data_IF_752794189596
#
_entry.id   IF_752794189596
#
_cell.length_a   1.000
_cell.length_b   1.000
_cell.length_c   1.000
_cell.angle_alpha   90.00
_cell.angle_beta   90.00
_cell.angle_gamma   90.00
#
_symmetry.space_group_name_H-M   'P 1'
#
loop_
_entity.id
_entity.type
_entity.pdbx_description
1 polymer ?
#
# COMPACT_ATOMS: atom_id res chain seq x y z
N UNK A 1 3.70 7.30 18.47
CA UNK A 1 2.68 8.89 17.96
C UNK A 1 2.19 9.15 16.68
N UNK A 2 1.38 9.23 16.15
CA UNK A 2 0.73 9.39 14.96
C UNK A 2 1.21 10.63 14.54
N UNK A 3 1.49 11.08 13.33
CA UNK A 3 1.95 11.80 12.65
C UNK A 3 1.59 11.74 11.06
N UNK A 4 0.81 13.00 10.50
CA UNK A 4 0.44 13.49 9.40
C UNK A 4 -0.92 14.10 9.08
N UNK A 5 -2.08 13.52 8.72
CA UNK A 5 -3.21 13.96 8.57
C UNK A 5 -4.21 13.44 9.66
N UNK A 6 -5.40 14.17 9.69
CA UNK A 6 -6.52 13.72 10.63
C UNK A 6 -7.17 12.79 10.64
N UNK A 7 -7.67 11.94 11.56
CA UNK A 7 -8.56 10.98 11.24
C UNK A 7 -9.91 11.01 10.96
N UNK A 8 -9.94 10.38 9.96
CA UNK A 8 -11.99 10.67 9.42
C UNK A 8 -12.62 9.45 9.42
N UNK A 9 -13.74 9.04 8.99
CA UNK A 9 -14.64 8.10 8.29
C UNK A 9 -13.89 7.64 7.17
N UNK A 10 -12.90 7.01 6.70
CA UNK A 10 -12.45 6.93 5.31
C UNK A 10 -12.00 5.53 5.28
N UNK A 11 -12.15 4.75 4.23
CA UNK A 11 -12.37 3.57 3.73
C UNK A 11 -12.46 2.49 5.24
N UNK A 12 -13.60 2.72 5.67
CA UNK A 12 -13.93 1.78 6.98
C UNK A 12 -14.10 0.91 6.15
N UNK A 13 -13.80 -0.28 6.54
CA UNK A 13 -14.32 -2.07 5.57
C UNK A 13 -13.43 -1.91 4.20
N UNK A 14 -12.77 -1.01 3.68
CA UNK A 14 -12.38 -0.82 2.55
C UNK A 14 -11.63 -2.34 2.02
N UNK A 15 -10.20 -2.37 2.79
CA UNK A 15 -9.86 -3.90 2.62
C UNK A 15 -10.68 -4.89 2.38
N UNK A 16 -11.28 -5.57 3.70
CA UNK A 16 -12.38 -6.27 3.68
C UNK A 16 -13.57 -6.28 2.62
N UNK A 17 -13.63 -5.28 1.93
CA UNK A 17 -14.63 -5.39 1.15
C UNK A 17 -13.91 -5.36 -0.32
N UNK A 18 -12.88 -5.18 -0.65
CA UNK A 18 -12.28 -5.60 -1.60
C UNK A 18 -12.10 -7.16 -1.84
N UNK A 19 -11.84 -7.59 -0.71
CA UNK A 19 -11.16 -8.76 -0.81
C UNK A 19 -12.42 -10.28 -0.57
N UNK A 20 -13.91 -9.20 -0.09
CA UNK A 20 -14.67 -10.71 -0.02
C UNK A 20 -15.80 -10.41 -1.31
N UNK A 21 -15.66 -9.30 -1.87
CA UNK A 21 -16.65 -9.11 -3.21
C UNK A 21 -16.69 -9.44 -4.50
N UNK A 22 -17.62 -9.87 -4.84
CA UNK A 22 -17.67 -10.37 -6.42
C UNK A 22 -18.04 -9.16 -7.24
N UNK A 23 -17.57 -8.80 -8.37
CA UNK A 23 -17.85 -8.06 -9.29
C UNK A 23 -19.28 -8.00 -9.64
N UNK A 24 -19.98 -8.73 -9.22
CA UNK A 24 -21.53 -9.05 -9.63
C UNK A 24 -22.47 -8.04 -7.93
N UNK A 25 -21.85 -7.77 -6.89
CA UNK A 25 -23.00 -7.55 -5.89
C UNK A 25 -23.49 -6.53 -6.23
N UNK A 26 -24.08 -5.81 -6.06
CA UNK A 26 -24.74 -4.35 -5.73
C UNK A 26 -24.01 -3.29 -4.59
N UNK A 27 -23.48 -2.47 -5.34
CA UNK A 27 -22.67 -1.21 -4.13
C UNK A 27 -23.63 -1.51 -2.83
N UNK A 28 -23.74 -2.20 -1.69
CA UNK A 28 -24.24 -1.86 -0.55
C UNK A 28 -22.58 -1.04 0.28
N UNK A 29 -23.00 0.07 -0.01
CA UNK A 29 -22.35 1.28 0.87
C UNK A 29 -20.99 1.53 0.40
N UNK A 30 -21.20 2.63 -0.24
CA UNK A 30 -19.56 3.75 -0.43
C UNK A 30 -18.76 3.54 0.59
N UNK A 31 -17.94 2.55 0.36
CA UNK A 31 -16.46 2.64 1.00
C UNK A 31 -15.81 3.98 0.68
N UNK A 32 -15.77 5.17 0.99
CA UNK A 32 -15.61 6.34 0.30
C UNK A 32 -13.83 5.78 -0.07
N UNK A 33 -13.34 5.40 -1.43
CA UNK A 33 -12.12 5.91 -1.47
C UNK A 33 -11.61 6.86 -1.36
N UNK A 34 -10.70 6.80 -0.05
CA UNK A 34 -10.17 7.81 0.60
C UNK A 34 -9.34 8.90 -0.50
N UNK A 35 -10.04 10.10 -0.60
CA UNK A 35 -8.87 11.24 -1.23
C UNK A 35 -7.52 11.34 -0.61
N UNK A 36 -6.48 10.77 -1.32
CA UNK A 36 -5.12 11.21 -1.01
C UNK A 36 -4.77 13.25 -1.23
N UNK A 37 -3.78 13.61 -0.76
CA UNK A 37 -3.41 14.37 -0.56
C UNK A 37 -2.15 14.69 -0.66
N UNK A 38 -1.73 14.79 -2.06
CA UNK A 38 0.10 14.49 -2.41
C UNK A 38 1.03 15.77 -1.51
N UNK A 39 0.65 17.03 -1.45
CA UNK A 39 1.05 17.73 -0.92
C UNK A 39 1.55 17.55 0.51
N UNK A 40 0.85 17.50 1.19
CA UNK A 40 0.75 16.60 2.87
C UNK A 40 1.90 15.33 2.54
N UNK A 41 2.03 14.46 1.57
CA UNK A 41 2.13 13.10 1.52
C UNK A 41 3.84 13.77 1.47
N UNK A 42 4.18 14.87 0.69
CA UNK A 42 5.39 14.96 0.49
C UNK A 42 6.53 15.90 1.35
N UNK A 43 5.46 16.49 2.33
CA UNK A 43 6.32 16.99 3.49
C UNK A 43 6.33 15.73 4.58
N UNK A 44 5.72 14.64 4.75
CA UNK A 44 5.61 13.74 5.59
C UNK A 44 6.61 13.25 5.03
N UNK A 45 6.46 12.75 3.70
CA UNK A 45 7.68 12.04 3.29
C UNK A 45 9.53 12.74 3.75
N UNK A 46 9.65 14.05 3.49
CA UNK A 46 10.81 14.75 4.15
C UNK A 46 11.12 14.66 5.23
N UNK A 47 9.73 14.91 5.73
CA UNK A 47 9.94 14.88 7.10
C UNK A 47 10.70 13.61 8.12
N UNK A 48 9.63 12.00 7.06
CA UNK A 48 10.15 11.05 7.98
C UNK A 48 11.79 10.48 7.35
N UNK A 49 12.21 11.19 6.22
CA UNK A 49 13.81 10.57 5.97
C UNK A 49 14.44 11.75 6.86
N UNK A 50 14.08 12.57 6.92
CA UNK A 50 14.88 13.65 8.13
C UNK A 50 14.92 12.54 9.57
N UNK A 51 14.07 12.17 10.14
CA UNK A 51 13.89 11.63 11.19
C UNK A 51 14.65 10.45 10.95
N UNK A 52 14.68 9.52 9.86
CA UNK A 52 15.60 8.35 10.27
C UNK A 52 16.77 8.62 10.15
N UNK A 53 17.55 9.90 9.78
CA UNK A 53 18.88 10.02 9.79
C UNK A 53 18.98 10.59 11.44
N UNK A 54 18.16 10.28 12.29
CA UNK A 54 18.63 10.47 13.81
C UNK A 54 18.34 9.05 14.61
N UNK A 55 18.57 9.30 16.00
CA UNK A 55 18.57 8.25 17.09
C UNK A 55 16.81 8.45 17.75
N UNK A 56 16.33 9.27 17.48
CA UNK A 56 15.08 9.68 18.67
C UNK A 56 14.12 8.72 18.09
N UNK A 57 14.09 7.88 17.59
CA UNK A 57 12.81 6.85 16.98
C UNK A 57 13.52 5.67 16.44
N UNK A 58 12.54 4.34 16.95
CA UNK A 58 13.04 3.24 17.38
C UNK A 58 12.25 2.38 15.92
N UNK A 59 11.23 3.05 15.24
CA UNK A 59 10.70 2.44 14.39
C UNK A 59 9.74 3.57 13.65
N UNK A 60 9.15 3.28 12.59
CA UNK A 60 8.02 4.02 11.53
C UNK A 60 7.29 2.48 10.91
N UNK A 61 6.20 3.16 10.62
CA UNK A 61 5.05 2.38 9.91
C UNK A 61 3.83 3.08 9.42
N UNK A 62 3.87 2.90 7.98
CA UNK A 62 2.39 3.39 7.12
C UNK A 62 0.89 2.97 7.95
N UNK A 63 0.58 3.75 8.06
CA UNK A 63 -1.31 3.47 8.46
C UNK A 63 -2.06 3.43 7.08
N UNK A 64 -1.98 1.77 6.49
CA UNK A 64 -2.80 1.25 5.36
C UNK A 64 -3.83 0.77 5.85
N UNK A 65 -4.59 -0.02 4.90
CA UNK A 65 -5.75 -1.24 5.41
C UNK A 65 -5.43 -1.51 6.79
N UNK A 66 -6.49 -1.19 7.55
CA UNK A 66 -7.22 -1.50 8.87
C UNK A 66 -6.46 -0.87 9.94
N UNK A 67 -6.01 0.39 8.59
CA UNK A 67 -5.21 1.67 9.83
C UNK A 67 -4.66 1.78 11.05
N UNK A 68 -5.16 2.24 12.11
CA UNK A 68 -4.64 2.30 13.13
C UNK A 68 -4.22 0.99 14.11
N UNK A 69 -5.10 0.28 14.23
CA UNK A 69 -5.13 -1.34 14.14
C UNK A 69 -4.66 -2.12 13.52
N UNK A 70 -4.02 -2.17 12.58
CA UNK A 70 -3.23 -2.75 11.87
C UNK A 70 -1.49 -2.15 11.80
N UNK A 71 -1.27 -0.73 11.85
CA UNK A 71 -0.10 -0.54 12.20
C UNK A 71 0.32 -0.60 13.69
N UNK A 72 -0.43 0.05 14.74
CA UNK A 72 0.08 -0.33 15.96
C UNK A 72 0.53 -2.20 16.62
N UNK A 73 -0.42 -3.45 15.79
CA UNK A 73 0.08 -4.31 16.28
C UNK A 73 0.70 -5.04 15.47
N UNK A 74 1.05 -4.85 14.28
CA UNK A 74 2.10 -5.49 13.75
C UNK A 74 3.65 -4.75 14.06
N UNK A 75 3.30 -3.30 14.68
CA UNK A 75 4.62 -2.80 15.08
C UNK A 75 5.17 -3.71 16.36
N UNK A 76 4.05 -3.57 17.38
CA UNK A 76 3.74 -4.41 18.58
C UNK A 76 4.38 -5.48 18.50
N UNK A 77 4.09 -6.37 17.82
CA UNK A 77 4.59 -7.99 17.67
C UNK A 77 5.46 -8.11 16.71
N UNK A 78 6.36 -7.21 15.34
CA UNK A 78 7.72 -7.12 15.08
C UNK A 78 8.26 -6.87 16.70
N UNK A 79 8.61 -5.88 17.62
CA UNK A 79 9.33 -5.43 18.62
C UNK A 79 8.79 -6.12 19.50
N UNK A 80 8.44 -7.63 19.88
CA UNK A 80 8.05 -8.81 20.59
C UNK A 80 7.40 -8.09 22.16
N UNK A 81 6.44 -6.55 22.17
CA UNK A 81 5.96 -6.20 22.98
C UNK A 81 4.57 -6.00 22.81
N UNK A 82 3.80 -5.54 23.66
CA UNK A 82 2.81 -4.61 23.74
C UNK A 82 2.70 -3.41 23.31
N UNK A 83 0.79 -2.81 23.39
CA UNK A 83 0.85 -1.27 22.60
C UNK A 83 -0.35 -1.03 23.78
N UNK A 84 -0.20 0.39 24.25
CA UNK A 84 -1.08 0.55 25.02
C UNK A 84 -1.50 2.35 24.27
N UNK A 85 -3.17 2.00 23.52
CA UNK A 85 -3.19 3.62 23.14
C UNK A 85 -4.73 4.05 23.86
N UNK A 86 -4.99 5.16 23.45
CA UNK A 86 -5.90 6.25 24.10
C UNK A 86 -7.10 6.78 22.94
N UNK A 87 -7.67 6.01 22.13
CA UNK A 87 -8.48 7.06 20.80
C UNK A 87 -8.61 8.44 21.28
N UNK A 88 -8.55 8.88 22.33
CA UNK A 88 -9.37 10.75 22.72
C UNK A 88 -7.55 11.21 22.79
N UNK A 89 -6.86 10.44 22.31
CA UNK A 89 -5.46 11.62 21.87
C UNK A 89 -5.34 11.87 21.12
N UNK A 90 -5.81 10.50 19.81
CA UNK A 90 -6.06 10.70 18.37
C UNK A 90 -6.86 12.21 17.86
N UNK A 91 -6.35 13.26 16.82
CA UNK A 91 -6.86 14.08 15.83
C UNK A 91 -8.34 13.60 15.45
N UNK A 92 -9.08 14.14 14.96
CA UNK A 92 -10.28 13.61 14.43
C UNK A 92 -10.92 14.56 13.57
N UNK A 93 -10.93 14.25 12.21
CA UNK A 93 -11.56 14.72 11.21
C UNK A 93 -13.12 15.87 11.61
N UNK A 94 -13.84 14.14 11.83
CA UNK A 94 -15.28 13.95 11.81
C UNK A 94 -15.42 14.52 13.43
N UNK A 95 -16.60 14.65 14.20
CA UNK A 95 -17.21 14.42 15.27
C UNK A 95 -17.59 13.09 15.28
N UNK A 96 -17.78 12.75 16.89
CA UNK A 96 -18.74 11.85 17.52
C UNK A 96 -18.10 10.32 16.59
N UNK A 97 -16.73 10.39 16.16
CA UNK A 97 -16.25 8.61 15.88
C UNK A 97 -15.78 8.29 17.25
N UNK A 98 -16.46 6.58 16.96
CA UNK A 98 -16.44 5.78 17.90
C UNK A 98 -14.78 5.51 17.85
N UNK A 99 -14.42 4.35 18.95
CA UNK A 99 -13.26 3.89 18.87
C UNK A 99 -12.99 3.31 17.90
N UNK A 100 -13.75 2.41 17.53
CA UNK A 100 -13.66 1.12 16.00
C UNK A 100 -13.55 2.18 14.99
N UNK A 101 -14.39 3.12 14.77
CA UNK A 101 -14.15 4.15 13.63
C UNK A 101 -12.39 4.75 13.53
N UNK A 102 -12.56 4.88 14.82
CA UNK A 102 -10.59 5.73 14.75
C UNK A 102 -9.92 4.57 14.56
N UNK A 103 -9.73 3.69 15.01
CA UNK A 103 -8.81 2.34 15.11
C UNK A 103 -9.07 1.66 13.85
N UNK A 104 -10.27 2.06 12.57
CA UNK A 104 -10.28 1.24 11.50
C UNK A 104 -10.13 1.78 10.30
N UNK A 105 -10.26 3.22 10.40
CA UNK A 105 -9.55 4.35 9.91
C UNK A 105 -8.91 4.27 8.58
N UNK A 106 -9.05 4.18 7.52
CA UNK A 106 -8.14 4.16 6.57
C UNK A 106 -7.85 5.74 5.73
N UNK A 107 -8.09 6.86 6.69
CA UNK A 107 -7.53 7.90 6.39
C UNK A 107 -5.80 8.37 5.74
N UNK A 108 -5.89 8.85 4.47
CA UNK A 108 -3.95 8.88 4.02
C UNK A 108 -3.49 10.00 4.99
N UNK A 109 -2.14 9.82 4.43
CA UNK A 109 -1.28 10.82 4.41
C UNK A 109 -0.79 10.56 6.15
N UNK A 110 -0.91 9.17 6.81
CA UNK A 110 -0.63 8.97 8.12
C UNK A 110 0.47 7.98 8.66
N UNK A 111 1.52 8.31 9.18
CA UNK A 111 2.40 7.42 9.43
C UNK A 111 2.24 7.26 11.29
N UNK A 112 2.53 6.14 11.92
CA UNK A 112 3.23 5.85 12.97
C UNK A 112 4.52 5.63 13.33
N UNK A 113 4.80 6.57 14.06
CA UNK A 113 6.13 6.78 15.16
C UNK A 113 6.44 6.15 16.36
N UNK A 114 7.55 5.11 17.09
CA UNK A 114 7.91 4.42 17.57
C UNK A 114 9.04 5.76 18.13
N UNK A 115 8.46 6.72 19.00
CA UNK A 115 9.62 7.56 19.79
C UNK A 115 10.19 6.72 20.38
N UNK A 116 11.77 7.27 20.48
CA UNK A 116 12.45 6.87 22.07
C UNK A 116 12.52 7.40 23.00
N UNK A 117 12.06 7.19 24.41
CA UNK A 117 11.38 7.88 25.65
C UNK A 117 12.32 9.15 25.72
N UNK A 118 12.37 10.30 25.87
CA UNK A 118 13.14 11.34 26.17
C UNK A 118 13.20 12.13 24.65
N UNK A 119 13.13 11.46 24.02
CA UNK A 119 13.14 12.22 22.66
C UNK A 119 11.77 12.87 21.63
N UNK A 120 10.66 12.63 22.95
CA UNK A 120 9.09 13.48 22.15
C UNK A 120 9.44 14.97 21.49
N UNK A 121 10.32 15.62 22.42
CA UNK A 121 10.46 17.38 21.77
C UNK A 121 11.20 17.55 20.87
N UNK A 122 12.50 16.27 20.53
CA UNK A 122 12.50 16.85 19.30
C UNK A 122 11.93 16.41 17.78
N UNK A 123 11.62 15.32 18.17
CA UNK A 123 10.71 14.69 17.29
C UNK A 123 9.46 15.71 16.70
N UNK A 124 8.95 16.34 18.10
CA UNK A 124 7.70 17.21 17.89
C UNK A 124 8.34 17.86 17.25
N UNK A 125 8.84 19.24 17.50
CA UNK A 125 10.03 20.19 17.41
C UNK A 125 10.41 19.97 15.42
N UNK A 126 11.00 19.20 15.39
CA UNK A 126 11.47 18.49 13.70
C UNK A 126 10.32 18.66 12.89
N UNK A 127 8.47 17.60 13.14
CA UNK A 127 7.75 17.78 12.80
C UNK A 127 6.86 19.26 12.67
N UNK A 128 6.87 20.12 13.49
CA UNK A 128 6.27 21.19 13.51
C UNK A 128 7.27 22.18 12.33
N UNK A 129 8.50 22.11 11.79
CA UNK A 129 9.42 22.59 11.04
C UNK A 129 8.69 22.46 9.78
N UNK A 130 8.38 21.14 9.68
CA UNK A 130 7.53 20.42 8.56
C UNK A 130 6.15 20.82 8.04
N UNK A 131 5.59 21.37 9.31
CA UNK A 131 4.53 21.81 9.55
C UNK A 131 3.25 20.65 9.71
N UNK A 132 3.43 19.33 9.87
CA UNK A 132 3.33 18.02 9.91
C UNK A 132 2.77 17.92 11.50
N UNK A 133 1.42 17.98 11.57
CA UNK A 133 0.87 17.64 12.72
C UNK A 133 1.01 15.95 13.48
N UNK A 134 1.39 15.98 14.82
CA UNK A 134 2.11 14.91 15.68
C UNK A 134 1.28 15.06 16.56
N UNK A 135 0.86 13.49 17.55
CA UNK A 135 -0.11 13.04 18.72
C UNK A 135 0.71 12.18 18.76
N UNK A 136 0.94 12.44 21.11
CA UNK A 136 0.91 11.38 20.75
C UNK A 136 0.25 10.51 21.69
N UNK A 137 -0.39 9.41 21.37
CA UNK A 137 -1.98 8.19 20.96
C UNK A 137 -1.30 7.45 22.70
N UNK A 138 -0.27 6.93 22.75
CA UNK A 138 -0.22 5.90 23.60
C UNK A 138 1.58 5.62 23.73
N UNK A 139 1.71 4.50 24.26
CA UNK A 139 3.39 3.91 24.66
C UNK A 139 3.29 2.15 24.52
N UNK A 140 4.44 1.74 23.86
CA UNK A 140 4.83 0.50 23.75
C UNK A 140 5.15 0.02 25.60
N UNK A 141 4.54 -1.11 25.61
CA UNK A 141 4.54 -1.99 26.63
C UNK A 141 4.93 -2.80 26.73
N UNK A 142 5.47 -3.99 27.73
CA UNK A 142 5.77 -4.78 27.65
C UNK A 142 5.12 -6.66 28.44
N UNK A 143 3.52 -6.23 28.12
CA UNK A 143 2.81 -6.53 28.21
C UNK A 143 2.32 -8.10 27.77
N UNK A 144 2.61 -7.48 25.85
CA UNK A 144 2.23 -8.44 25.17
C UNK A 144 0.65 -8.23 24.66
N UNK A 145 0.31 -7.62 25.15
CA UNK A 145 -0.87 -6.70 25.00
C UNK A 145 -1.31 -5.66 24.01
N UNK A 146 -2.68 -5.67 23.17
CA UNK A 146 -2.74 -4.85 22.55
C UNK A 146 -4.12 -4.13 23.52
N UNK A 147 -3.58 -2.68 23.70
CA UNK A 147 -5.08 -2.26 24.79
C UNK A 147 -5.58 -0.91 23.83
N UNK A 148 -6.63 -0.68 23.76
CA UNK A 148 -6.88 0.66 22.96
C UNK A 148 -8.06 0.92 24.33
N UNK A 149 -7.92 2.49 24.39
CA UNK A 149 -8.87 3.15 25.72
C UNK A 149 -9.54 4.31 25.50
N UNK A 150 -10.31 4.49 25.71
CA UNK A 150 -11.22 5.97 25.47
C UNK A 150 -11.49 6.26 26.82
N UNK A 151 -10.00 7.28 27.08
CA UNK A 151 -10.20 8.11 28.40
C UNK A 151 -9.27 6.77 29.20
N UNK A 152 -10.41 6.80 30.17
CA UNK A 152 -9.95 5.99 31.30
C UNK A 152 -10.33 4.53 31.31
N UNK A 153 -11.20 4.31 30.21
CA UNK A 153 -12.18 2.95 30.18
C UNK A 153 -11.15 2.31 29.39
N UNK A 154 -11.17 0.89 29.42
CA UNK A 154 -10.26 0.40 28.26
C UNK A 154 -11.63 -0.33 27.36
N UNK A 155 -11.80 -0.35 26.20
CA UNK A 155 -12.50 -0.57 24.92
C UNK A 155 -12.01 -1.66 24.61
N UNK A 156 -10.76 -2.24 23.74
CA UNK A 156 -10.45 -2.96 23.80
C UNK A 156 -9.02 -4.16 24.39
N UNK A 157 -8.98 -5.15 24.50
CA UNK A 157 -7.63 -5.82 25.49
C UNK A 157 -7.19 -7.08 24.68
N UNK A 158 -6.54 -7.01 23.60
CA UNK A 158 -5.82 -8.83 22.90
C UNK A 158 -4.56 -8.74 23.21
N UNK A 159 -4.50 -10.28 23.22
CA UNK A 159 -2.89 -10.40 22.94
C UNK A 159 -2.36 -10.03 21.72
N UNK A 160 -1.70 -9.24 21.43
CA UNK A 160 -0.68 -9.43 20.23
C UNK A 160 -0.52 -10.44 19.53
N UNK A 161 -0.02 -11.27 19.88
CA UNK A 161 0.08 -12.58 19.07
C UNK A 161 -1.01 -13.20 18.22
N UNK A 162 -2.37 -13.07 19.07
CA UNK A 162 -3.46 -13.83 18.55
C UNK A 162 -3.64 -13.13 17.12
N UNK A 163 -3.57 -11.66 17.38
CA UNK A 163 -4.22 -10.87 16.23
C UNK A 163 -3.18 -11.14 14.82
N UNK A 164 -2.16 -11.61 14.96
CA UNK A 164 -0.99 -11.12 13.88
C UNK A 164 -0.94 -13.08 13.87
N UNK A 165 -1.46 -13.93 14.32
CA UNK A 165 -1.43 -15.25 13.88
C UNK A 165 -2.39 -15.98 13.41
N UNK A 166 -3.23 -15.64 12.33
CA UNK A 166 -4.44 -16.29 11.53
C UNK A 166 -4.27 -17.26 11.19
N UNK A 167 -5.43 -18.11 11.25
CA UNK A 167 -4.98 -19.49 10.80
C UNK A 167 -4.89 -20.03 9.08
N UNK A 168 -4.16 -20.84 8.78
CA UNK A 168 -3.87 -21.01 7.79
C UNK A 168 -4.49 -22.10 6.78
N UNK A 169 -5.10 -22.03 5.92
CA UNK A 169 -6.09 -22.61 4.94
C UNK A 169 -5.19 -23.49 4.17
N UNK A 170 -5.04 -24.62 3.62
CA UNK A 170 -4.80 -25.43 2.25
C UNK A 170 -5.97 -25.85 1.68
N UNK A 171 -5.99 -25.09 0.48
CA UNK A 171 -7.61 -25.61 -0.18
C UNK A 171 -6.71 -26.81 -0.50
N UNK A 172 -7.44 -27.86 -0.81
CA UNK A 172 -7.82 -28.90 -2.20
C UNK A 172 -8.24 -28.10 -3.36
N UNK A 173 -7.67 -27.97 -4.44
CA UNK A 173 -7.28 -27.38 -5.69
C UNK A 173 -7.44 -28.59 -6.77
N UNK A 174 -8.38 -28.78 -7.71
CA UNK A 174 -8.27 -29.49 -8.99
C UNK A 174 -7.81 -28.75 -9.96
N UNK A 175 -7.24 -29.11 -10.81
CA UNK A 175 -7.16 -28.72 -12.22
C UNK A 175 -8.42 -28.57 -12.94
N UNK A 176 -9.05 -27.62 -13.60
CA UNK A 176 -10.70 -27.29 -13.98
C UNK A 176 -10.47 -28.16 -15.22
N UNK A 177 -11.46 -29.16 -16.13
CA UNK A 177 -11.72 -29.13 -17.60
C UNK A 177 -11.17 -28.30 -18.79
N UNK A 178 -11.78 -27.43 -18.77
CA UNK A 178 -11.77 -26.54 -19.84
C UNK A 178 -10.07 -25.89 -20.08
N UNK A 179 -9.65 -26.15 -18.62
CA UNK A 179 -8.04 -25.83 -18.73
C UNK A 179 -7.11 -26.85 -19.60
N UNK A 180 -7.55 -28.23 -19.41
CA UNK A 180 -6.91 -29.02 -20.25
C UNK A 180 -7.38 -29.26 -21.44
N UNK A 181 -8.72 -28.82 -22.00
CA UNK A 181 -8.94 -28.60 -23.42
C UNK A 181 -8.45 -27.28 -24.22
N UNK A 182 -7.93 -26.45 -23.52
CA UNK A 182 -7.24 -25.39 -23.83
C UNK A 182 -5.90 -25.09 -24.04
N UNK A 183 -5.48 -26.00 -23.12
CA UNK A 183 -3.65 -26.94 -23.16
C UNK A 183 -3.63 -27.77 -24.12
N UNK A 184 -4.79 -28.17 -24.78
CA UNK A 184 -4.53 -29.50 -25.92
C UNK A 184 -4.40 -28.46 -27.42
N UNK A 185 -4.78 -27.32 -27.85
CA UNK A 185 -4.43 -27.11 -28.83
C UNK A 185 -3.11 -27.29 -29.06
N UNK A 186 -3.19 -27.72 -30.72
CA UNK A 186 -1.89 -28.03 -31.85
C UNK A 186 -1.79 -26.76 -32.29
N UNK A 187 -0.99 -25.96 -31.44
CA UNK A 187 -0.50 -24.82 -32.43
C UNK A 187 0.07 -24.75 -33.89
N UNK A 188 0.47 -25.80 -34.25
CA UNK A 188 1.15 -26.21 -35.42
C UNK A 188 -0.23 -26.47 -36.52
N UNK A 189 -1.46 -26.39 -35.60
CA UNK A 189 -2.38 -26.77 -37.12
C UNK A 189 -3.06 -25.07 -37.41
N UNK A 190 -2.30 -24.30 -36.54
CA UNK A 190 -3.27 -22.98 -36.99
C UNK A 190 -2.65 -22.68 -37.93
N UNK A 191 -2.84 -22.30 -39.20
CA UNK A 191 -2.96 -22.01 -40.47
C UNK A 191 -1.80 -20.44 -40.47
N UNK A 192 -0.60 -20.77 -40.94
CA UNK A 192 0.41 -19.19 -40.95
C UNK A 192 -0.25 -18.02 -41.88
N UNK A 193 0.24 -16.45 -41.76
CA UNK A 193 -0.54 -15.89 -42.98
C UNK A 193 0.30 -15.89 -44.00
N UNK A 194 -0.87 -15.68 -45.09
CA UNK A 194 -0.21 -15.57 -46.16
C UNK A 194 -0.13 -14.08 -46.29
N UNK A 195 1.64 -13.84 -47.81
CA UNK A 195 2.16 -12.85 -47.55
C UNK A 195 0.99 -11.16 -47.85
N UNK A 196 -0.12 -11.28 -48.82
CA UNK A 196 -1.23 -10.34 -48.82
C UNK A 196 -2.02 -10.06 -47.24
N UNK A 197 -1.75 -10.57 -46.28
CA UNK A 197 -2.44 -11.06 -44.94
C UNK A 197 -1.22 -10.01 -44.05
N UNK A 198 -0.17 -10.08 -45.14
CA UNK A 198 0.44 -9.79 -43.23
C UNK A 198 0.79 -7.81 -42.98
N UNK A 199 0.88 -7.14 -43.95
CA UNK A 199 0.74 -5.88 -43.86
C UNK A 199 -1.11 -5.42 -43.08
N UNK A 200 -1.91 -6.57 -43.49
CA UNK A 200 -3.20 -5.37 -42.29
C UNK A 200 -3.36 -6.22 -40.92
N UNK A 201 -2.21 -7.43 -41.11
CA UNK A 201 -2.31 -8.08 -39.76
C UNK A 201 -1.48 -7.55 -39.07
N UNK A 202 -0.09 -6.99 -39.34
CA UNK A 202 0.57 -5.76 -38.58
C UNK A 202 -0.15 -5.06 -38.16
N UNK A 203 -0.79 -3.86 -38.81
CA UNK A 203 -1.44 -2.62 -38.58
C UNK A 203 -2.38 -2.93 -37.47
N UNK A 204 -3.44 -4.13 -37.44
CA UNK A 204 -3.83 -4.42 -36.25
C UNK A 204 -3.30 -4.82 -35.19
N UNK A 205 -2.36 -5.04 -35.19
CA UNK A 205 -1.46 -5.70 -33.95
C UNK A 205 -0.86 -4.25 -33.64
N UNK A 206 -0.65 -3.72 -34.08
CA UNK A 206 0.18 -1.85 -33.97
C UNK A 206 -1.24 -1.17 -33.69
N UNK A 207 -2.49 -1.34 -33.90
CA UNK A 207 -3.45 -0.65 -33.12
C UNK A 207 -3.93 -0.99 -31.82
N UNK A 208 -3.79 -2.59 -31.39
CA UNK A 208 -4.08 -2.97 -30.39
C UNK A 208 -3.39 -2.21 -29.37
N UNK A 209 -4.38 -2.13 -28.16
CA UNK A 209 -4.08 -1.80 -26.97
C UNK A 209 -2.74 -1.84 -25.86
N UNK A 210 -2.55 -3.12 -26.45
CA UNK A 210 -1.73 -4.27 -25.91
C UNK A 210 -0.65 -3.68 -26.21
N UNK A 211 -0.29 -3.26 -27.58
CA UNK A 211 1.06 -3.16 -28.23
C UNK A 211 1.20 -1.59 -28.49
N UNK A 212 0.41 -0.96 -28.59
CA UNK A 212 0.03 0.57 -29.32
C UNK A 212 1.15 1.12 -28.52
N UNK A 213 1.78 2.49 -28.53
CA UNK A 213 2.12 3.44 -27.78
C UNK A 213 1.36 3.86 -26.70
N UNK A 214 1.98 3.71 -25.45
CA UNK A 214 1.89 4.14 -24.38
C UNK A 214 2.10 5.33 -23.40
N UNK A 215 2.32 6.63 -24.98
CA UNK A 215 2.92 7.55 -24.56
C UNK A 215 1.78 9.05 -24.01
N UNK A 216 0.45 8.51 -24.03
CA UNK A 216 -0.74 9.18 -23.94
C UNK A 216 -0.71 9.02 -22.14
N UNK A 217 -0.44 8.21 -21.56
CA UNK A 217 -0.12 7.44 -20.08
C UNK A 217 0.78 8.16 -19.66
N UNK A 218 2.39 7.84 -20.17
CA UNK A 218 3.40 8.56 -19.48
C UNK A 218 3.43 10.27 -19.87
N UNK A 219 3.09 10.51 -20.75
CA UNK A 219 3.13 12.06 -20.82
C UNK A 219 2.18 13.18 -20.05
N UNK A 220 1.61 12.22 -19.23
CA UNK A 220 0.52 13.20 -18.09
C UNK A 220 1.20 13.17 -16.53
N UNK A 221 2.41 12.05 -16.61
CA UNK A 221 3.28 12.50 -15.78
C UNK A 221 4.61 13.06 -15.54
N UNK A 222 5.17 13.45 -14.32
CA UNK A 222 6.61 14.24 -14.19
C UNK A 222 7.35 13.70 -14.03
N UNK A 223 8.23 12.64 -15.10
CA UNK A 223 9.16 11.83 -15.19
C UNK A 223 10.80 12.43 -15.50
N UNK A 224 10.78 13.73 -14.96
CA UNK A 224 11.96 14.45 -15.19
C UNK A 224 12.50 15.00 -13.63
N UNK A 225 10.95 15.24 -12.83
CA UNK A 225 11.33 15.79 -11.09
C UNK A 225 12.75 14.60 -10.55
N UNK A 226 13.42 15.88 -9.64
CA UNK A 226 14.55 16.13 -9.11
C UNK A 226 15.74 15.05 -10.18
N UNK A 227 15.53 15.30 -11.73
CA UNK A 227 16.90 14.98 -12.44
C UNK A 227 17.64 13.98 -11.95
N UNK A 228 16.98 13.21 -12.03
CA UNK A 228 17.47 11.37 -11.64
C UNK A 228 17.60 10.44 -12.82
N UNK A 229 16.36 11.12 -13.80
CA UNK A 229 15.88 10.20 -14.91
C UNK A 229 17.21 9.93 -15.94
N UNK A 230 17.51 8.79 -16.42
CA UNK A 230 18.66 8.40 -17.49
C UNK A 230 17.99 8.11 -18.86
N UNK A 231 16.97 6.78 -18.23
CA UNK A 231 16.14 6.68 -19.56
C UNK A 231 14.93 7.03 -19.52
N UNK A 232 14.33 7.66 -20.50
CA UNK A 232 12.89 8.13 -20.21
C UNK A 232 11.96 6.84 -20.45
N UNK A 233 10.59 6.81 -19.94
CA UNK A 233 9.57 6.41 -20.47
C UNK A 233 9.35 5.98 -22.09
N UNK A 234 8.78 5.00 -21.99
CA UNK A 234 8.87 4.27 -23.99
C UNK A 234 10.21 3.10 -24.19
N UNK A 235 10.98 2.87 -23.13
CA UNK A 235 11.81 1.96 -22.96
C UNK A 235 11.38 0.86 -22.29
N UNK A 236 12.66 -0.80 -22.19
CA UNK A 236 12.12 -1.62 -21.84
C UNK A 236 11.77 -1.71 -20.60
N UNK A 237 13.03 -0.57 -19.78
CA UNK A 237 13.30 -0.32 -17.98
C UNK A 237 12.93 1.04 -18.24
N UNK A 238 12.76 1.63 -16.28
CA UNK A 238 13.33 2.65 -16.23
C UNK A 238 14.44 2.61 -15.51
N UNK A 239 15.59 3.86 -16.20
CA UNK A 239 16.61 3.92 -15.05
C UNK A 239 17.07 5.40 -14.59
N UNK A 240 17.57 5.00 -13.52
CA UNK A 240 17.86 6.19 -12.17
C UNK A 240 19.05 6.76 -12.24
N UNK A 241 19.84 7.34 -12.15
CA UNK A 241 21.29 7.35 -11.61
C UNK A 241 21.03 7.70 -9.58
N UNK A 242 22.08 7.27 -9.11
CA UNK A 242 22.32 7.91 -7.93
C UNK A 242 23.46 8.85 -7.89
N UNK A 243 22.63 10.15 -7.48
CA UNK A 243 23.52 11.70 -7.54
C UNK A 243 24.83 10.88 -6.42
N UNK A 244 25.92 11.89 -7.37
CA UNK A 244 27.54 11.56 -6.49
C UNK A 244 28.55 10.02 -6.65
N UNK A 245 27.28 9.45 -7.32
CA UNK A 245 28.53 8.41 -7.94
C UNK A 245 27.64 8.04 -9.66
N UNK A 246 28.89 6.72 -9.86
CA UNK A 246 28.19 6.59 -10.81
C UNK A 246 27.14 5.26 -11.82
N UNK A 247 27.13 4.91 -10.50
CA UNK A 247 25.67 3.74 -10.24
C UNK A 247 24.67 4.52 -10.71
N UNK A 248 23.36 3.66 -11.19
CA UNK A 248 22.45 3.79 -11.10
C UNK A 248 21.43 2.20 -10.67
N UNK A 249 19.81 2.42 -10.89
CA UNK A 249 19.02 1.61 -10.38
C UNK A 249 18.13 1.35 -11.92
N UNK A 250 17.86 0.33 -12.28
CA UNK A 250 17.18 -0.11 -13.24
C UNK A 250 15.64 -0.87 -12.55
N UNK A 251 14.19 -0.40 -13.39
CA UNK A 251 13.39 -1.10 -12.82
C UNK A 251 12.53 -1.30 -14.37
N UNK A 252 11.72 -2.53 -13.78
CA UNK A 252 11.02 -3.11 -14.92
C UNK A 252 10.01 -3.68 -13.95
N UNK A 253 8.92 -4.07 -14.92
CA UNK A 253 7.78 -4.98 -14.68
C UNK A 253 7.10 -5.69 -15.95
N UNK A 254 6.66 -6.79 -15.46
CA UNK A 254 6.14 -7.55 -16.58
C UNK A 254 4.98 -8.35 -16.13
N UNK A 255 3.85 -8.28 -17.22
CA UNK A 255 3.35 -9.61 -16.86
C UNK A 255 2.26 -9.81 -17.64
N UNK A 256 2.04 -11.24 -18.36
CA UNK A 256 1.13 -11.66 -19.49
C UNK A 256 0.17 -12.34 -19.05
N UNK A 257 -1.18 -12.06 -18.55
CA UNK A 257 -1.84 -12.62 -18.44
C UNK A 257 -2.79 -13.55 -19.09
N UNK A 258 -2.79 -13.63 -20.41
CA UNK A 258 -2.42 -14.62 -21.50
C UNK A 258 -1.95 -15.86 -21.32
N UNK A 259 -0.64 -15.55 -21.03
CA UNK A 259 -0.33 -16.96 -20.37
C UNK A 259 -0.72 -17.49 -19.51
N UNK A 260 -0.96 -16.63 -18.36
CA UNK A 260 -1.81 -16.79 -16.71
C UNK A 260 -3.08 -17.67 -17.40
N UNK A 261 -3.76 -17.32 -17.96
CA UNK A 261 -4.75 -17.83 -18.50
C UNK A 261 -4.97 -19.24 -19.16
N UNK A 262 -3.76 -19.08 -20.01
CA UNK A 262 -4.12 -21.01 -20.72
C UNK A 262 -2.88 -21.79 -19.80
N UNK A 263 -1.69 -21.01 -18.87
CA UNK A 263 -1.05 -21.99 -18.40
C UNK A 263 -1.04 -21.03 -16.53
N UNK A 264 -1.07 -21.07 -16.14
CA UNK A 264 -0.67 -20.56 -14.84
C UNK A 264 0.80 -20.69 -14.44
N UNK A 265 1.15 -21.72 -14.81
CA UNK A 265 2.41 -22.07 -14.04
C UNK A 265 3.70 -21.09 -15.00
N UNK A 266 3.36 -21.60 -16.16
CA UNK A 266 4.46 -20.64 -17.31
C UNK A 266 4.08 -19.11 -17.22
N UNK A 267 2.75 -18.72 -16.90
CA UNK A 267 2.51 -17.49 -16.91
C UNK A 267 3.04 -16.28 -15.63
N UNK A 268 3.33 -17.18 -14.70
CA UNK A 268 4.01 -16.66 -13.55
C UNK A 268 3.09 -16.56 -12.11
#
# INVERSE_FOLDING_TARGET
MVVGADTGRDGIHGASGLASRTFEDEPETKSVVPAGNPSLEKLLIEACLELAQTDWIVGMQDLGAAGLTSATVETAARGGGGVEIDVLKMRRREENMTPYEVMLSESQERMLLIVKKGCEEEVKALLDRWEIRSDIIGQVTNTGLAVVKEGEEVVAEIPVNLLVSPPLYRQRSKKPAWLEELQSLDVNAVPDLKPRQCNSVLLRLLASPNIASKECIYRQCDYQAMGNTVVPPGGDAAVLRIKGTKKGISLTVDGNGRYCYVDPFVGG
#
